data_IF_652749092655
#
_entry.id   IF_652749092655
#
_cell.length_a   1.000
_cell.length_b   1.000
_cell.length_c   1.000
_cell.angle_alpha   90.00
_cell.angle_beta   90.00
_cell.angle_gamma   90.00
#
_symmetry.space_group_name_H-M   'P 1'
#
loop_
_entity.id
_entity.type
_entity.pdbx_description
1 polymer ?
#
# COMPACT_ATOMS: atom_id res chain seq x y z
N UNK A 1 -7.41 17.18 -5.08
CA UNK A 1 -8.66 17.83 -6.54
C UNK A 1 -9.24 16.91 -6.79
N UNK A 2 -8.95 15.25 -7.11
CA UNK A 2 -9.37 14.15 -8.51
C UNK A 2 -10.97 13.76 -7.67
N UNK A 3 -11.08 14.24 -6.29
CA UNK A 3 -12.09 13.84 -5.71
C UNK A 3 -13.33 15.00 -6.13
N UNK A 4 -13.37 16.30 -6.06
CA UNK A 4 -14.00 17.15 -6.29
C UNK A 4 -14.24 17.33 -7.68
N UNK A 5 -13.14 16.93 -8.38
CA UNK A 5 -13.44 17.25 -10.14
C UNK A 5 -14.51 15.41 -10.16
N UNK A 6 -14.30 14.68 -9.83
CA UNK A 6 -15.22 13.31 -10.01
C UNK A 6 -16.82 13.58 -9.29
N UNK A 7 -16.50 14.27 -8.80
CA UNK A 7 -17.72 14.64 -7.61
C UNK A 7 -18.95 15.52 -8.29
N UNK A 8 -17.83 16.43 -9.74
CA UNK A 8 -18.43 17.30 -10.74
C UNK A 8 -18.84 16.56 -11.57
N UNK A 9 -18.71 15.08 -12.00
CA UNK A 9 -18.50 14.78 -13.51
C UNK A 9 -19.79 13.73 -12.70
N UNK A 10 -19.85 13.04 -11.68
CA UNK A 10 -21.05 12.43 -11.14
C UNK A 10 -22.37 12.42 -10.92
N UNK A 11 -22.37 14.31 -10.07
CA UNK A 11 -23.19 14.78 -9.68
C UNK A 11 -23.94 14.21 -8.69
N UNK A 12 -25.61 13.85 -9.01
CA UNK A 12 -26.46 13.31 -7.67
C UNK A 12 -25.98 11.66 -8.20
N UNK A 13 -24.91 10.97 -8.96
CA UNK A 13 -24.64 9.75 -8.44
C UNK A 13 -23.53 9.65 -7.88
N UNK A 14 -23.01 10.55 -7.33
CA UNK A 14 -21.69 10.64 -6.45
C UNK A 14 -22.42 10.74 -5.14
N UNK A 15 -21.99 9.44 -4.42
CA UNK A 15 -22.83 9.13 -2.47
C UNK A 15 -21.82 10.17 -1.64
N UNK A 16 -20.49 9.85 -2.29
CA UNK A 16 -19.34 9.69 -1.27
C UNK A 16 -17.83 9.27 -1.93
N UNK A 17 -17.25 8.75 -0.85
CA UNK A 17 -16.33 8.14 -1.09
C UNK A 17 -15.64 7.50 -0.01
N UNK A 18 -15.16 6.63 0.19
CA UNK A 18 -13.95 5.74 1.36
C UNK A 18 -12.89 6.01 1.13
N UNK A 19 -11.97 6.15 2.30
CA UNK A 19 -10.69 6.50 2.27
C UNK A 19 -9.74 4.90 2.59
N UNK A 20 -8.75 4.68 2.00
CA UNK A 20 -8.03 3.01 1.52
C UNK A 20 -6.87 3.45 2.17
N UNK A 21 -5.96 2.29 2.33
CA UNK A 21 -4.80 2.43 2.42
C UNK A 21 -3.95 3.28 2.70
N UNK A 22 -4.83 3.74 4.23
CA UNK A 22 -4.60 5.09 5.14
C UNK A 22 -3.06 4.26 6.37
N UNK A 23 -1.61 4.87 5.79
CA UNK A 23 -0.59 4.58 6.42
C UNK A 23 -1.12 4.81 8.37
N UNK A 24 -0.69 4.00 9.34
CA UNK A 24 -0.91 3.77 10.48
C UNK A 24 -0.32 5.39 10.75
N UNK A 25 0.70 6.09 10.11
CA UNK A 25 0.84 7.11 11.23
C UNK A 25 -0.11 8.24 10.25
N UNK A 26 -0.37 8.47 9.35
CA UNK A 26 -1.24 9.20 8.92
C UNK A 26 -2.50 9.85 8.97
N UNK A 27 -3.47 8.71 10.21
CA UNK A 27 -4.33 8.21 10.44
C UNK A 27 -5.06 9.82 11.04
N UNK A 28 -4.26 10.51 12.36
CA UNK A 28 -4.22 11.64 12.66
C UNK A 28 -4.41 12.51 11.51
N UNK A 29 -3.96 12.99 10.56
CA UNK A 29 -4.15 13.74 9.74
C UNK A 29 -5.17 13.51 8.89
N UNK A 30 -5.82 12.61 8.62
CA UNK A 30 -6.47 12.00 7.87
C UNK A 30 -8.01 12.52 8.45
N UNK A 31 -8.12 12.30 10.03
CA UNK A 31 -9.40 12.53 11.04
C UNK A 31 -9.53 13.59 11.30
N UNK A 32 -8.15 14.90 11.07
CA UNK A 32 -8.46 16.18 11.78
C UNK A 32 -8.47 17.27 10.71
N UNK A 33 -7.42 16.59 9.08
CA UNK A 33 -7.90 17.81 8.53
C UNK A 33 -8.17 16.95 7.07
N UNK A 34 -7.98 16.31 6.57
CA UNK A 34 -9.08 15.47 5.08
C UNK A 34 -10.43 15.19 5.51
N UNK A 35 -11.12 14.62 6.09
CA UNK A 35 -12.06 14.44 6.60
C UNK A 35 -12.94 15.64 6.57
N UNK A 36 -12.71 16.35 7.78
CA UNK A 36 -13.23 17.68 7.44
C UNK A 36 -13.25 18.37 6.85
N UNK A 37 -12.07 18.54 5.91
CA UNK A 37 -12.14 19.28 4.55
C UNK A 37 -12.87 18.37 3.38
N UNK A 38 -13.20 17.62 3.34
CA UNK A 38 -14.24 16.78 2.32
C UNK A 38 -15.79 17.16 2.67
N UNK A 39 -16.21 16.88 4.25
CA UNK A 39 -17.05 17.57 4.61
C UNK A 39 -18.10 18.56 4.66
N UNK A 40 -17.10 19.38 4.39
CA UNK A 40 -17.26 20.97 4.23
C UNK A 40 -17.30 21.37 2.82
N UNK A 41 -17.05 20.23 1.96
CA UNK A 41 -16.97 20.40 0.47
C UNK A 41 -18.45 19.64 -0.08
N UNK A 42 -19.44 19.30 0.90
CA UNK A 42 -20.04 18.14 1.02
C UNK A 42 -20.44 16.64 -0.04
N UNK A 43 -18.80 16.62 0.41
CA UNK A 43 -18.47 15.42 0.12
C UNK A 43 -18.33 13.96 1.08
N UNK A 44 -18.94 13.46 1.54
CA UNK A 44 -19.54 12.23 2.72
C UNK A 44 -18.60 11.36 2.53
N UNK A 45 -17.79 11.03 3.53
CA UNK A 45 -16.89 10.12 3.93
C UNK A 45 -17.27 9.10 4.58
N UNK A 46 -17.90 7.90 3.69
CA UNK A 46 -18.46 6.51 4.86
C UNK A 46 -17.55 5.59 5.24
N UNK A 47 -16.31 6.10 5.41
CA UNK A 47 -15.40 5.28 6.25
C UNK A 47 -13.86 5.31 5.71
N UNK A 48 -13.11 4.84 6.59
CA UNK A 48 -11.41 4.71 6.21
C UNK A 48 -11.16 3.30 6.32
N UNK A 49 -10.44 2.94 5.56
CA UNK A 49 -9.55 1.60 5.83
C UNK A 49 -7.71 1.47 6.33
N UNK A 50 -7.65 1.25 7.30
CA UNK A 50 -5.86 1.43 7.32
C UNK A 50 -4.96 0.37 6.81
N UNK A 51 -3.88 0.31 6.23
CA UNK A 51 -3.52 -0.47 5.28
C UNK A 51 -2.72 -1.86 6.72
N UNK A 52 -3.08 -2.33 5.99
CA UNK A 52 -2.73 -3.51 7.17
C UNK A 52 -1.46 -4.68 5.67
N UNK A 53 -0.77 -4.53 6.45
CA UNK A 53 0.67 -5.22 5.24
C UNK A 53 0.27 -6.66 5.18
N UNK A 54 -0.04 -7.16 5.93
CA UNK A 54 -0.60 -8.72 5.70
C UNK A 54 -1.84 -9.29 4.67
N UNK A 55 -2.65 -8.42 4.71
CA UNK A 55 -3.88 -8.34 3.72
C UNK A 55 -3.62 -7.61 2.22
N UNK A 56 -2.16 -7.11 2.34
CA UNK A 56 -1.11 -6.84 0.97
C UNK A 56 -0.19 -7.22 0.26
N UNK A 57 0.19 -8.84 1.41
CA UNK A 57 1.06 -9.33 1.39
C UNK A 57 1.06 -10.69 0.00
N UNK A 58 2.22 -10.86 -0.80
CA UNK A 58 2.01 -12.11 -1.73
C UNK A 58 3.12 -13.10 -1.62
N UNK A 59 2.53 -14.65 -1.46
CA UNK A 59 3.73 -15.55 -1.25
C UNK A 59 4.63 -15.23 -2.25
N UNK A 60 6.01 -16.19 -1.43
CA UNK A 60 6.93 -15.74 -2.47
C UNK A 60 6.57 -16.59 -3.89
N UNK A 61 6.30 -17.47 -3.73
CA UNK A 61 5.71 -18.35 -5.51
C UNK A 61 4.96 -17.65 -5.94
N UNK A 62 3.80 -16.77 -5.56
CA UNK A 62 3.42 -15.86 -6.20
C UNK A 62 4.23 -14.61 -6.92
N UNK A 63 4.85 -14.40 -6.36
CA UNK A 63 5.41 -12.80 -6.55
C UNK A 63 6.59 -13.35 -7.95
N UNK A 64 7.40 -15.08 -7.33
CA UNK A 64 8.53 -15.72 -8.22
C UNK A 64 7.40 -15.77 -9.78
N UNK A 65 6.43 -16.85 -9.50
CA UNK A 65 5.53 -17.10 -10.57
C UNK A 65 5.02 -15.59 -11.89
N UNK A 66 4.76 -14.58 -10.95
CA UNK A 66 4.24 -13.44 -11.30
C UNK A 66 5.62 -12.17 -12.18
N UNK A 67 6.29 -12.32 -11.59
CA UNK A 67 7.78 -11.54 -12.09
C UNK A 67 8.66 -12.89 -13.63
N UNK A 68 8.19 -13.95 -13.70
CA UNK A 68 9.47 -14.73 -14.21
C UNK A 68 10.73 -15.11 -13.10
N UNK A 69 10.85 -15.22 -12.25
CA UNK A 69 11.87 -14.99 -11.00
C UNK A 69 12.32 -16.41 -10.62
N UNK A 70 13.32 -16.91 -10.33
CA UNK A 70 14.11 -17.66 -9.78
C UNK A 70 14.20 -17.61 -8.43
N UNK A 71 13.75 -18.96 -7.50
CA UNK A 71 14.16 -18.55 -6.18
C UNK A 71 15.35 -19.38 -6.03
N UNK A 72 16.19 -18.92 -5.66
CA UNK A 72 17.55 -19.31 -5.20
C UNK A 72 17.99 -20.12 -4.14
N UNK A 73 16.91 -20.16 -2.95
CA UNK A 73 17.73 -20.85 -1.96
C UNK A 73 16.32 -21.19 -1.10
N UNK A 74 15.94 -21.50 -0.21
CA UNK A 74 15.01 -21.24 1.18
C UNK A 74 13.94 -21.86 0.31
N UNK A 75 13.89 -23.41 -0.78
CA UNK A 75 12.62 -23.71 -1.54
C UNK A 75 11.29 -24.36 -0.43
N UNK A 76 11.91 -24.66 0.54
CA UNK A 76 10.80 -25.16 1.73
C UNK A 76 9.56 -23.59 2.19
N UNK A 77 10.03 -22.43 1.48
CA UNK A 77 9.20 -21.63 2.48
C UNK A 77 8.68 -20.58 1.65
N UNK A 78 8.70 -21.30 -0.05
CA UNK A 78 7.97 -20.43 -0.86
C UNK A 78 6.57 -19.96 -0.68
N UNK A 79 5.70 -20.87 0.02
CA UNK A 79 4.44 -20.53 0.62
C UNK A 79 4.40 -19.35 1.79
N UNK A 80 5.09 -18.87 2.24
CA UNK A 80 5.40 -17.46 3.34
C UNK A 80 5.62 -15.88 2.34
N UNK A 81 4.27 -15.07 3.42
CA UNK A 81 3.90 -14.48 2.86
C UNK A 81 5.33 -13.00 2.56
N UNK A 82 5.45 -12.27 1.47
CA UNK A 82 6.56 -11.23 1.76
C UNK A 82 5.64 -9.82 1.73
N UNK A 83 6.02 -8.97 3.22
CA UNK A 83 5.83 -7.94 3.89
C UNK A 83 6.38 -6.77 3.25
N UNK A 84 8.11 -6.94 2.88
CA UNK A 84 8.69 -6.06 1.68
C UNK A 84 9.72 -7.01 0.98
N UNK A 85 9.34 -6.27 -0.19
CA UNK A 85 10.86 -6.84 -1.05
C UNK A 85 11.48 -5.67 -1.40
N UNK A 86 13.16 -5.61 -2.09
CA UNK A 86 13.90 -5.08 -2.36
C UNK A 86 14.32 -4.83 -3.86
N UNK A 87 14.33 -4.45 -5.32
CA UNK A 87 15.05 -4.59 -6.07
C UNK A 87 15.96 -4.22 -6.10
N UNK A 88 17.02 -5.05 -6.31
CA UNK A 88 18.58 -4.60 -6.61
C UNK A 88 18.71 -4.43 -7.56
N UNK A 89 19.57 -3.53 -8.23
CA UNK A 89 20.16 -3.36 -9.36
C UNK A 89 21.47 -2.41 -9.64
N UNK A 90 22.16 -3.15 -8.43
CA UNK A 90 23.16 -2.38 -7.74
C UNK A 90 24.38 -3.86 -7.59
N UNK A 91 25.44 -3.74 -7.94
CA UNK A 91 26.38 -4.16 -7.25
C UNK A 91 26.91 -4.45 -5.66
N UNK A 92 27.03 -5.84 -5.19
CA UNK A 92 27.06 -6.10 -4.07
C UNK A 92 27.36 -5.57 -3.23
N UNK A 93 28.34 -4.64 -2.91
CA UNK A 93 28.83 -3.55 -1.86
C UNK A 93 27.27 -2.99 -1.30
N UNK A 94 26.87 -2.36 -2.31
CA UNK A 94 25.73 -1.57 -2.04
C UNK A 94 24.35 -1.93 -1.55
N UNK A 95 24.06 -3.30 -2.02
CA UNK A 95 22.81 -3.77 -1.57
C UNK A 95 23.26 -3.95 -0.09
N UNK A 96 24.62 -4.80 0.33
CA UNK A 96 24.53 -5.12 2.16
C UNK A 96 24.35 -3.42 2.72
N UNK A 97 24.12 -2.38 2.80
CA UNK A 97 24.04 -1.33 3.05
C UNK A 97 22.40 -1.05 3.29
N UNK A 98 21.51 -1.01 2.30
CA UNK A 98 20.05 -1.51 2.42
C UNK A 98 19.66 -2.95 2.94
N UNK A 99 19.76 -4.43 2.94
CA UNK A 99 19.61 -5.02 3.76
C UNK A 99 19.57 -4.51 4.77
N UNK A 100 20.27 -3.61 5.71
CA UNK A 100 20.43 -3.71 7.28
C UNK A 100 19.53 -2.70 7.54
N UNK A 101 18.88 -2.08 6.71
CA UNK A 101 18.06 -1.03 7.13
C UNK A 101 16.63 -1.63 7.33
N UNK A 102 16.16 -2.21 6.43
CA UNK A 102 14.42 -2.80 6.48
C UNK A 102 14.30 -4.03 7.18
N UNK A 103 13.16 -4.04 7.84
CA UNK A 103 13.06 -5.47 8.65
C UNK A 103 11.87 -6.07 8.16
N UNK A 104 11.70 -7.39 8.18
CA UNK A 104 10.79 -8.45 7.06
C UNK A 104 11.25 -8.20 5.95
N UNK A 105 12.50 -8.56 5.25
CA UNK A 105 12.61 -8.33 3.88
C UNK A 105 12.90 -9.59 2.99
N UNK A 106 12.10 -9.78 2.00
CA UNK A 106 12.52 -10.42 0.88
C UNK A 106 13.81 -10.25 -0.23
#
# INVERSE_FOLDING_TARGET
DEILFIKKQLKEHFLGVIINIIPRDEIEYIDENIIPYLNKNDIPVFGTVIENKLLSSISVKDLSTNLNGEVLCAHDFVDELVEAFMVGAMGQEQALRFFRRVANKI
#
